data_IF_471831173675
#
_entry.id   IF_471831173675
#
_cell.length_a   1.000
_cell.length_b   1.000
_cell.length_c   1.000
_cell.angle_alpha   90.00
_cell.angle_beta   90.00
_cell.angle_gamma   90.00
#
_symmetry.space_group_name_H-M   'P 1'
#
loop_
_entity.id
_entity.type
_entity.pdbx_description
1 polymer ?
#
# COMPACT_ATOMS: atom_id res chain seq x y z
N UNK A 1 49.98 7.22 17.29
CA UNK A 1 49.03 5.95 17.87
C UNK A 1 48.31 6.90 18.86
N UNK A 2 46.87 6.36 18.42
CA UNK A 2 45.71 7.05 19.01
C UNK A 2 45.29 5.26 19.88
N UNK A 3 44.95 5.29 21.18
CA UNK A 3 44.48 4.43 21.80
C UNK A 3 42.67 4.28 21.42
N UNK A 4 42.87 3.31 20.74
CA UNK A 4 41.20 2.63 20.02
C UNK A 4 40.53 2.20 21.72
N UNK A 5 40.08 3.08 22.43
CA UNK A 5 39.12 2.76 23.62
C UNK A 5 38.29 1.46 23.38
N UNK A 6 38.39 0.57 23.83
CA UNK A 6 37.39 -0.69 23.88
C UNK A 6 36.37 -0.14 23.99
N UNK A 7 35.46 -0.68 23.15
CA UNK A 7 34.05 0.08 23.72
C UNK A 7 33.24 -0.88 24.43
N UNK A 8 32.61 -0.27 24.99
CA UNK A 8 32.08 -0.48 26.35
C UNK A 8 31.05 -1.66 25.89
N UNK A 9 31.30 -2.39 27.19
CA UNK A 9 29.91 -3.61 27.19
C UNK A 9 28.42 -3.37 26.77
N UNK A 10 28.52 -2.46 26.98
CA UNK A 10 27.21 -1.49 26.57
C UNK A 10 26.80 -1.19 25.25
N UNK A 11 28.20 -0.86 25.00
CA UNK A 11 27.95 -0.24 23.33
C UNK A 11 28.10 -1.79 22.34
N UNK A 12 29.04 -2.76 22.90
CA UNK A 12 28.89 -4.06 22.70
C UNK A 12 27.91 -4.53 22.40
N UNK A 13 26.93 -4.86 23.45
CA UNK A 13 25.36 -5.08 23.62
C UNK A 13 24.64 -4.54 22.83
N UNK A 14 24.70 -3.21 22.56
CA UNK A 14 23.96 -2.11 21.75
C UNK A 14 24.55 -2.59 20.47
N UNK A 15 25.37 -2.65 19.75
CA UNK A 15 25.97 -3.27 18.74
C UNK A 15 25.51 -4.24 18.05
N UNK A 16 25.75 -5.26 19.02
CA UNK A 16 25.23 -6.69 18.57
C UNK A 16 23.51 -6.80 18.78
N UNK A 17 22.69 -5.73 19.45
CA UNK A 17 21.05 -5.87 19.67
C UNK A 17 20.20 -4.80 18.20
N UNK A 18 21.41 -3.89 18.34
CA UNK A 18 20.49 -2.81 16.93
C UNK A 18 21.69 -2.32 16.05
N UNK A 19 22.53 -3.02 15.66
CA UNK A 19 23.83 -2.77 14.94
C UNK A 19 24.89 -1.74 15.03
N UNK A 20 25.37 -1.60 14.40
CA UNK A 20 26.68 -0.29 14.79
C UNK A 20 25.97 1.00 14.33
N UNK A 21 26.40 1.76 14.39
CA UNK A 21 26.14 2.86 13.92
C UNK A 21 26.66 3.37 12.96
N UNK A 22 25.73 3.28 11.80
CA UNK A 22 25.53 4.19 10.16
C UNK A 22 25.87 5.40 10.15
N UNK A 23 26.94 5.95 9.05
CA UNK A 23 26.80 7.24 8.98
C UNK A 23 25.97 7.57 7.77
N UNK A 24 25.31 8.67 8.48
CA UNK A 24 24.15 8.94 6.84
C UNK A 24 25.39 9.77 5.79
N UNK A 25 26.45 9.87 5.25
CA UNK A 25 27.26 10.11 4.56
C UNK A 25 27.72 9.16 4.28
N UNK A 26 27.82 7.92 3.91
CA UNK A 26 28.58 7.19 3.53
C UNK A 26 27.97 6.63 1.89
N UNK A 27 28.99 6.88 0.98
CA UNK A 27 28.10 6.62 -0.25
C UNK A 27 27.93 5.60 -0.87
N UNK A 28 28.42 4.36 -0.14
CA UNK A 28 28.08 2.78 -0.53
C UNK A 28 26.38 2.53 -0.30
N UNK A 29 26.01 3.28 0.82
CA UNK A 29 24.70 3.19 1.06
C UNK A 29 23.60 3.26 -0.82
N UNK A 30 24.15 4.42 -0.96
CA UNK A 30 23.35 4.98 -1.98
C UNK A 30 23.32 4.40 -3.45
N UNK A 31 24.77 3.98 -3.94
CA UNK A 31 25.35 3.05 -5.11
C UNK A 31 24.66 1.71 -4.54
N UNK A 32 24.35 1.38 -4.25
CA UNK A 32 23.75 -0.52 -3.78
C UNK A 32 22.33 -0.88 -4.09
N UNK A 33 21.65 0.27 -4.75
CA UNK A 33 20.21 0.11 -4.40
C UNK A 33 19.31 0.44 -5.83
N UNK A 34 19.97 0.58 -6.63
CA UNK A 34 20.02 0.87 -8.21
C UNK A 34 18.57 0.07 -8.82
N UNK A 35 17.70 0.10 -7.90
CA UNK A 35 16.11 -0.42 -8.67
C UNK A 35 15.90 -0.29 -9.66
N UNK A 36 16.03 -1.66 -10.24
CA UNK A 36 15.28 -1.49 -11.81
C UNK A 36 13.79 -2.08 -11.80
N UNK A 37 13.21 -1.48 -12.45
CA UNK A 37 11.95 -1.66 -12.22
C UNK A 37 10.94 -2.43 -11.81
N UNK A 38 11.70 -3.61 -12.00
CA UNK A 38 10.87 -4.90 -11.29
C UNK A 38 10.81 -4.83 -10.24
N UNK A 39 12.40 -4.73 -9.46
CA UNK A 39 12.36 -4.74 -7.78
C UNK A 39 12.30 -3.49 -7.53
N UNK A 40 12.03 -2.29 -8.35
CA UNK A 40 11.54 -0.87 -7.46
C UNK A 40 9.59 -1.47 -7.43
N UNK A 41 9.27 -2.38 -8.20
CA UNK A 41 7.84 -2.65 -7.90
C UNK A 41 7.31 -3.32 -6.90
N UNK A 42 8.24 -4.46 -6.56
CA UNK A 42 7.94 -5.37 -5.32
C UNK A 42 8.54 -4.26 -4.40
N UNK A 43 9.37 -3.53 -4.27
CA UNK A 43 10.23 -2.86 -2.98
C UNK A 43 8.89 -1.56 -2.79
N UNK A 44 8.59 -0.81 -3.81
CA UNK A 44 7.72 0.33 -3.82
C UNK A 44 6.35 -0.18 -3.77
N UNK A 45 6.17 -1.35 -4.39
CA UNK A 45 4.65 -2.05 -4.94
C UNK A 45 4.33 -2.61 -3.97
N UNK A 46 5.13 -3.20 -3.17
CA UNK A 46 4.81 -3.84 -1.85
C UNK A 46 3.69 -2.85 -0.91
N UNK A 47 3.58 -1.60 -0.72
CA UNK A 47 3.15 -0.86 0.20
C UNK A 47 1.85 -0.46 -0.95
N UNK A 48 1.74 -0.08 -1.93
CA UNK A 48 0.10 0.31 -2.81
C UNK A 48 -0.61 -1.03 -2.84
N UNK A 49 0.48 -2.42 -2.83
CA UNK A 49 -0.48 -3.38 -3.38
C UNK A 49 -1.12 -3.65 -2.02
N UNK A 50 -0.36 -3.86 -0.58
CA UNK A 50 -1.00 -4.41 0.63
C UNK A 50 -1.98 -3.52 0.76
N UNK A 51 -2.26 -2.58 0.56
CA UNK A 51 -3.13 -1.51 0.57
C UNK A 51 -4.94 -2.31 -0.02
N UNK A 52 -4.75 -2.94 -0.92
CA UNK A 52 -5.63 -4.26 -1.51
C UNK A 52 -5.95 -5.03 -0.26
N UNK A 53 -5.62 -4.98 0.42
CA UNK A 53 -5.83 -6.53 1.70
C UNK A 53 -6.90 -5.76 2.96
N UNK A 54 -6.96 -4.36 2.86
CA UNK A 54 -7.92 -3.69 3.61
C UNK A 54 -8.81 -2.71 3.48
N UNK A 55 -8.43 -1.87 1.93
CA UNK A 55 -9.28 -0.57 1.80
C UNK A 55 -10.71 -1.74 0.79
N UNK A 56 -10.35 -2.32 0.07
CA UNK A 56 -11.46 -3.15 -0.70
C UNK A 56 -12.17 -3.86 0.53
N UNK A 57 -12.28 -4.59 1.63
CA UNK A 57 -13.34 -5.22 2.64
C UNK A 57 -14.05 -4.02 3.39
N UNK A 58 -12.89 -2.92 3.64
CA UNK A 58 -13.76 -2.04 4.38
C UNK A 58 -14.53 -1.42 3.62
N UNK A 59 -14.47 -1.09 1.96
CA UNK A 59 -15.57 -0.53 1.38
C UNK A 59 -16.94 -1.47 1.15
N UNK A 60 -16.54 -2.52 0.86
CA UNK A 60 -17.24 -3.93 1.26
C UNK A 60 -18.15 -3.51 2.21
N UNK A 61 -17.71 -3.72 3.43
CA UNK A 61 -18.47 -3.85 5.03
C UNK A 61 -19.17 -2.25 5.08
N UNK A 62 -18.76 -0.87 4.05
CA UNK A 62 -20.07 -0.01 4.28
C UNK A 62 -20.87 -0.48 3.31
N UNK A 63 -21.28 -1.28 2.53
CA UNK A 63 -22.07 -1.08 2.08
C UNK A 63 -23.22 -1.77 2.45
N UNK A 64 -23.17 -2.33 3.95
CA UNK A 64 -24.23 -2.39 4.89
C UNK A 64 -25.01 -3.65 4.56
N UNK A 65 -25.32 -4.68 3.53
CA UNK A 65 -25.80 -5.58 2.53
C UNK A 65 -26.03 -5.22 1.51
N UNK A 66 -26.04 -4.13 0.67
CA UNK A 66 -25.90 -3.95 -0.57
C UNK A 66 -24.93 -3.94 -1.37
N UNK A 67 -24.46 -5.64 -1.18
CA UNK A 67 -22.91 -6.02 -2.26
C UNK A 67 -23.15 -5.56 -3.59
N UNK A 68 -23.92 -6.08 -3.98
CA UNK A 68 -23.87 -6.05 -5.29
C UNK A 68 -23.93 -4.43 -6.11
N UNK A 69 -23.90 -3.32 -4.71
CA UNK A 69 -23.43 -2.17 -5.33
C UNK A 69 -21.78 -1.68 -5.64
N UNK A 70 -21.02 -3.07 -4.66
CA UNK A 70 -19.75 -2.89 -4.74
C UNK A 70 -18.89 -3.03 -6.00
N UNK A 71 -19.05 -3.09 -7.17
CA UNK A 71 -18.83 -3.58 -8.77
C UNK A 71 -18.89 -2.25 -8.98
N UNK A 72 -19.55 -1.13 -8.41
CA UNK A 72 -19.75 0.17 -8.90
C UNK A 72 -18.60 1.19 -8.43
N UNK A 73 -18.34 0.61 -6.55
CA UNK A 73 -17.41 1.32 -5.93
C UNK A 73 -16.10 0.56 -6.62
N UNK A 74 -15.74 -0.83 -6.98
CA UNK A 74 -14.91 -1.14 -7.47
C UNK A 74 -14.29 -0.78 -9.03
N UNK A 75 -15.05 -0.23 -9.68
CA UNK A 75 -14.83 0.42 -10.98
C UNK A 75 -15.05 1.78 -10.94
N UNK A 76 -15.35 2.73 -9.95
CA UNK A 76 -14.69 3.71 -9.19
C UNK A 76 -13.40 3.88 -8.64
N UNK A 77 -12.90 3.13 -8.01
CA UNK A 77 -11.41 2.83 -7.61
C UNK A 77 -10.66 2.33 -8.65
N UNK A 78 -10.89 1.28 -9.59
CA UNK A 78 -10.04 1.25 -10.65
C UNK A 78 -9.69 2.64 -11.27
N UNK A 79 -10.95 3.04 -11.66
CA UNK A 79 -10.79 4.57 -12.24
C UNK A 79 -9.82 5.80 -11.84
N UNK A 80 -10.16 5.64 -10.58
CA UNK A 80 -9.22 6.02 -9.57
C UNK A 80 -7.69 6.18 -9.40
N UNK A 81 -7.85 4.66 -9.35
CA UNK A 81 -6.34 4.47 -9.24
C UNK A 81 -5.57 4.84 -10.83
N UNK A 82 -5.81 4.24 -12.13
CA UNK A 82 -5.52 5.10 -13.01
C UNK A 82 -5.27 6.41 -13.22
N UNK A 83 -6.26 7.38 -12.45
CA UNK A 83 -6.28 8.75 -12.58
C UNK A 83 -5.50 9.26 -11.94
N UNK A 84 -5.41 8.74 -10.47
CA UNK A 84 -4.21 9.28 -9.41
C UNK A 84 -2.65 8.70 -10.07
N UNK A 85 -2.51 7.41 -10.70
CA UNK A 85 -0.96 6.97 -11.13
C UNK A 85 -0.88 7.99 -12.66
N UNK A 86 -1.73 8.14 -13.09
CA UNK A 86 -1.56 8.75 -14.47
C UNK A 86 -1.02 10.94 -13.56
N UNK A 87 -1.59 10.72 -12.79
CA UNK A 87 -1.00 11.99 -12.08
C UNK A 87 0.39 12.48 -11.78
N UNK A 88 0.39 10.85 -11.19
CA UNK A 88 2.35 11.14 -10.32
C UNK A 88 3.09 11.09 -11.24
N UNK A 89 2.38 10.40 -12.46
CA UNK A 89 3.67 10.34 -13.83
C UNK A 89 3.99 11.93 -14.65
N UNK A 90 2.89 12.67 -14.24
CA UNK A 90 3.15 14.34 -14.61
C UNK A 90 3.58 14.26 -13.82
N UNK A 91 4.11 14.14 -12.45
CA UNK A 91 4.31 14.91 -11.38
C UNK A 91 6.20 14.48 -11.33
N UNK A 92 6.32 12.73 -11.71
CA UNK A 92 7.99 12.53 -11.74
C UNK A 92 8.81 13.18 -12.87
N UNK A 93 7.97 12.88 -14.45
CA UNK A 93 8.29 13.70 -15.27
C UNK A 93 8.91 15.06 -14.99
N UNK A 94 7.76 16.46 -14.20
CA UNK A 94 8.27 17.44 -13.79
C UNK A 94 9.68 17.82 -13.01
N UNK A 95 9.88 16.86 -11.73
CA UNK A 95 10.20 16.50 -10.66
C UNK A 95 11.18 15.45 -10.78
N UNK A 96 12.31 14.68 -11.76
CA UNK A 96 13.03 14.05 -11.64
C UNK A 96 13.87 14.05 -10.72
N UNK A 97 14.42 14.90 -9.73
CA UNK A 97 15.35 14.84 -8.46
C UNK A 97 14.79 14.42 -7.18
N UNK A 98 12.81 14.17 -7.06
CA UNK A 98 12.29 13.78 -6.10
C UNK A 98 10.81 14.50 -6.47
N UNK A 99 9.60 13.57 -6.89
CA UNK A 99 8.20 14.12 -6.97
C UNK A 99 7.62 13.93 -6.14
N UNK A 100 7.70 14.19 -4.55
CA UNK A 100 7.50 13.90 -3.51
C UNK A 100 5.92 15.03 -2.77
N UNK A 101 5.31 14.80 -2.52
CA UNK A 101 3.76 15.93 -2.44
C UNK A 101 4.63 17.41 -2.16
N UNK A 102 4.91 17.11 -0.18
CA UNK A 102 5.99 18.09 -0.08
C UNK A 102 6.74 18.93 -1.52
N UNK A 103 7.85 18.61 -1.59
CA UNK A 103 8.25 19.43 -2.82
C UNK A 103 7.65 19.72 -3.82
N UNK A 104 6.40 19.49 -4.54
CA UNK A 104 6.31 19.71 -5.65
C UNK A 104 4.92 21.19 -5.14
N UNK A 105 4.28 20.84 -3.98
CA UNK A 105 3.42 22.15 -3.34
C UNK A 105 4.47 22.95 -2.55
N UNK A 106 5.60 22.76 -2.51
CA UNK A 106 6.86 23.89 -1.87
C UNK A 106 6.97 24.55 -3.04
N UNK A 107 7.23 24.02 -4.33
CA UNK A 107 7.88 25.01 -5.65
C UNK A 107 6.42 25.67 -6.32
N UNK A 108 5.52 24.82 -6.49
CA UNK A 108 4.57 25.25 -7.15
C UNK A 108 3.34 25.69 -6.69
N UNK A 109 2.95 25.92 -5.41
CA UNK A 109 1.88 27.01 -4.84
C UNK A 109 2.33 27.50 -3.81
N UNK A 110 3.01 26.98 -2.71
CA UNK A 110 3.60 28.17 -1.93
C UNK A 110 4.36 27.19 -0.67
N UNK A 111 5.53 27.71 0.27
CA UNK A 111 5.88 26.84 1.38
C UNK A 111 4.93 26.19 2.39
N UNK A 112 3.86 27.29 2.24
CA UNK A 112 2.65 26.91 3.44
C UNK A 112 1.69 25.52 2.94
N UNK A 113 1.53 25.71 1.50
CA UNK A 113 1.22 24.86 0.95
C UNK A 113 2.17 23.48 1.07
N UNK A 114 2.76 23.31 1.34
CA UNK A 114 4.39 22.41 0.89
C UNK A 114 3.79 21.99 2.76
N UNK A 115 4.06 22.64 3.33
CA UNK A 115 4.14 22.26 4.81
C UNK A 115 2.88 21.45 5.08
N UNK A 116 1.78 21.84 4.72
CA UNK A 116 0.51 21.44 5.03
C UNK A 116 0.85 19.83 4.46
N UNK A 117 1.31 19.65 3.07
CA UNK A 117 1.38 18.52 2.49
C UNK A 117 2.44 17.49 3.15
N UNK A 118 3.41 18.32 3.85
CA UNK A 118 4.40 17.26 4.36
C UNK A 118 3.63 16.73 6.07
N UNK A 119 2.85 17.79 6.50
CA UNK A 119 2.10 17.17 7.77
C UNK A 119 1.00 15.64 7.36
N UNK A 120 0.45 16.35 6.05
CA UNK A 120 -0.80 15.02 6.01
C UNK A 120 0.75 13.98 5.54
N UNK A 121 1.27 13.48 4.60
CA UNK A 121 2.67 12.49 4.52
C UNK A 121 3.29 12.16 5.88
N UNK A 122 3.24 12.40 6.63
CA UNK A 122 3.45 12.35 8.03
C UNK A 122 2.42 11.27 8.98
N UNK A 123 1.23 11.51 9.18
CA UNK A 123 -0.10 11.67 9.71
C UNK A 123 -0.07 10.07 8.67
N UNK A 124 -0.08 10.09 7.22
CA UNK A 124 -0.47 8.96 6.33
C UNK A 124 0.46 7.71 6.79
N UNK A 125 2.05 8.07 7.05
CA UNK A 125 3.17 7.22 7.42
C UNK A 125 2.90 6.20 8.92
N UNK A 126 2.21 7.50 9.67
CA UNK A 126 1.69 6.61 11.03
C UNK A 126 0.62 5.54 10.62
N UNK A 127 -0.27 6.47 9.85
CA UNK A 127 -1.82 5.50 10.01
C UNK A 127 -1.33 4.27 8.87
N UNK A 128 -0.69 4.29 7.76
CA UNK A 128 -0.39 3.34 6.77
C UNK A 128 0.72 1.80 7.66
N UNK A 129 1.62 2.20 8.85
CA UNK A 129 2.38 1.34 9.33
C UNK A 129 1.05 0.98 10.33
N UNK A 130 0.01 1.92 11.06
CA UNK A 130 -0.58 0.98 11.89
C UNK A 130 -1.81 0.46 11.37
N UNK A 131 -1.86 0.60 10.06
CA UNK A 131 -3.43 -0.16 9.48
C UNK A 131 -2.83 -1.03 9.06
N UNK A 132 -1.55 -1.97 8.16
CA UNK A 132 -0.64 -2.47 7.85
C UNK A 132 -0.28 -3.78 9.02
N UNK A 133 -0.13 -3.24 10.26
CA UNK A 133 0.13 -4.59 10.85
C UNK A 133 -1.93 -4.94 11.95
N UNK A 134 -2.46 -3.50 11.73
CA UNK A 134 -3.53 -3.93 12.42
C UNK A 134 -4.23 -5.70 11.53
N UNK A 135 -4.78 -4.74 10.41
CA UNK A 135 -5.25 -5.98 9.25
C UNK A 135 -3.85 -6.98 8.51
N UNK A 136 -2.57 -7.00 9.31
CA UNK A 136 -1.90 -8.59 9.10
C UNK A 136 -1.76 -9.10 10.20
N UNK A 137 -2.46 -8.69 11.47
CA UNK A 137 -2.81 -9.74 13.11
C UNK A 137 -4.52 -10.17 12.21
N UNK A 138 -5.56 -8.90 12.05
CA UNK A 138 -6.71 -9.77 11.77
C UNK A 138 -6.92 -10.84 10.42
N UNK A 139 -5.59 -11.11 9.38
CA UNK A 139 -5.48 -11.77 8.80
C UNK A 139 -4.88 -12.70 9.57
N UNK A 140 -4.06 -12.95 10.13
CA UNK A 140 -3.77 -14.28 11.33
C UNK A 140 -4.65 -14.98 12.46
N UNK A 141 -5.02 -13.86 12.83
CA UNK A 141 -6.18 -14.30 13.89
C UNK A 141 -7.67 -14.46 13.37
N UNK A 142 -7.65 -14.52 11.85
CA UNK A 142 -8.30 -15.27 10.96
C UNK A 142 -8.81 -16.75 11.04
N UNK A 143 -7.47 -17.18 10.98
CA UNK A 143 -7.43 -19.04 10.71
C UNK A 143 -7.24 -19.57 12.69
N UNK A 144 -7.43 -18.68 13.54
CA UNK A 144 -6.99 -18.92 14.62
C UNK A 144 -8.49 -19.25 16.23
N UNK A 145 -8.79 -20.47 16.64
CA UNK A 145 -9.76 -20.61 17.65
C UNK A 145 -10.21 -18.99 18.34
N UNK A 146 -11.51 -18.75 18.59
CA UNK A 146 -12.25 -17.84 18.73
C UNK A 146 -11.65 -17.18 20.44
N UNK A 147 -11.16 -18.11 20.57
CA UNK A 147 -10.35 -18.02 22.34
C UNK A 147 -8.88 -17.05 22.48
N UNK A 148 -8.41 -17.27 21.08
CA UNK A 148 -6.56 -16.28 21.38
C UNK A 148 -7.44 -15.09 20.74
N UNK A 149 -8.48 -14.26 20.58
CA UNK A 149 -8.71 -13.22 19.94
C UNK A 149 -8.59 -12.11 20.66
N UNK A 150 -8.70 -12.17 22.38
CA UNK A 150 -7.97 -11.60 23.18
C UNK A 150 -6.70 -11.40 23.11
N UNK A 151 -5.96 -11.62 22.93
CA UNK A 151 -4.42 -11.54 22.63
C UNK A 151 -3.92 -10.88 21.21
N UNK A 152 -4.63 -10.72 20.02
CA UNK A 152 -4.55 -9.88 19.05
C UNK A 152 -3.70 -8.67 18.69
N UNK A 153 -4.74 -7.90 20.14
CA UNK A 153 -3.77 -6.71 20.47
C UNK A 153 -2.05 -6.64 20.51
N UNK A 154 -2.12 -7.45 21.72
CA UNK A 154 -1.01 -7.92 21.86
C UNK A 154 -0.32 -8.21 20.60
N UNK A 155 -0.11 -9.21 20.01
CA UNK A 155 0.26 -9.70 19.07
C UNK A 155 0.92 -8.56 18.01
N UNK A 156 -0.29 -7.45 17.81
CA UNK A 156 0.15 -6.44 16.57
C UNK A 156 0.95 -5.09 17.21
N UNK A 157 1.05 -5.26 18.66
CA UNK A 157 2.07 -4.50 18.87
C UNK A 157 3.30 -5.00 19.73
N UNK A 158 3.42 -6.67 19.42
CA UNK A 158 4.49 -7.47 19.14
C UNK A 158 5.58 -7.05 18.08
N UNK A 159 4.51 -7.00 16.95
CA UNK A 159 5.32 -7.44 15.92
C UNK A 159 5.66 -5.84 15.19
N UNK A 160 4.98 -4.43 15.74
CA UNK A 160 4.90 -3.67 15.51
C UNK A 160 6.36 -3.26 16.08
N UNK A 161 6.86 -3.86 17.47
CA UNK A 161 8.27 -3.47 18.54
C UNK A 161 9.19 -4.44 17.18
N UNK A 162 9.04 -5.61 16.91
CA UNK A 162 9.71 -6.49 16.05
C UNK A 162 9.86 -5.95 14.77
N UNK A 163 9.16 -5.15 13.92
CA UNK A 163 9.43 -4.01 13.04
C UNK A 163 10.28 -3.17 13.38
N UNK A 164 9.89 -2.30 14.20
CA UNK A 164 11.13 -1.04 15.15
C UNK A 164 12.46 -1.22 14.98
N UNK A 165 12.52 -2.88 15.78
CA UNK A 165 14.22 -3.20 15.93
C UNK A 165 14.60 -4.02 14.61
N UNK A 166 13.87 -4.73 13.58
CA UNK A 166 14.23 -4.90 12.61
C UNK A 166 15.02 -3.67 11.72
N UNK A 167 14.16 -2.65 11.32
CA UNK A 167 14.04 -1.17 10.82
C UNK A 167 15.86 -0.76 11.27
N UNK A 168 16.25 -0.23 12.68
CA UNK A 168 16.96 -0.14 13.32
C UNK A 168 18.55 -0.72 13.25
N UNK A 169 18.36 -2.50 13.17
CA UNK A 169 19.55 -3.21 12.55
C UNK A 169 19.56 -2.99 11.34
N UNK A 170 18.66 -2.11 10.51
CA UNK A 170 19.20 -2.05 9.18
C UNK A 170 18.91 -3.16 8.20
N UNK A 171 18.17 -3.71 8.20
CA UNK A 171 17.79 -5.30 7.66
C UNK A 171 17.08 -4.72 6.54
N UNK A 172 16.29 -3.94 6.52
CA UNK A 172 15.28 -2.83 5.24
C UNK A 172 16.16 -2.64 4.07
N UNK A 173 17.73 -2.49 3.81
CA UNK A 173 18.73 -2.24 2.84
C UNK A 173 18.17 -3.28 1.36
N UNK A 174 17.80 -3.93 1.82
CA UNK A 174 17.89 -5.38 0.45
C UNK A 174 16.40 -5.73 0.19
N UNK A 175 15.88 -5.43 -0.69
CA UNK A 175 14.84 -5.68 -1.01
C UNK A 175 14.55 -7.18 -1.60
N UNK A 176 15.71 -7.74 -1.82
CA UNK A 176 16.13 -9.20 -2.44
C UNK A 176 14.98 -10.67 -1.59
N UNK A 177 15.05 -9.98 0.30
CA UNK A 177 13.99 -10.75 0.92
C UNK A 177 12.58 -10.56 0.73
N UNK A 178 12.11 -9.40 0.38
CA UNK A 178 10.99 -9.18 0.06
C UNK A 178 10.10 -10.03 -1.26
N UNK A 179 11.54 -10.04 -2.76
CA UNK A 179 10.83 -10.46 -3.36
C UNK A 179 10.07 -11.83 -3.51
N UNK A 180 10.41 -13.11 -2.74
CA UNK A 180 10.00 -14.24 -2.52
C UNK A 180 8.29 -13.89 -1.86
N UNK A 181 7.82 -13.29 -1.05
CA UNK A 181 7.12 -12.43 -0.22
C UNK A 181 6.21 -12.11 -1.43
N UNK A 182 6.46 -11.13 -1.80
CA UNK A 182 5.75 -10.16 -2.68
C UNK A 182 5.16 -10.83 -3.93
N UNK A 183 6.20 -11.83 -4.57
CA UNK A 183 5.70 -12.43 -5.66
C UNK A 183 5.00 -13.84 -4.94
N UNK A 184 5.23 -14.49 -4.17
CA UNK A 184 3.74 -15.38 -3.43
C UNK A 184 1.99 -14.72 -3.58
N UNK A 185 2.52 -13.51 -2.43
CA UNK A 185 1.14 -12.91 -2.40
C UNK A 185 0.63 -12.30 -4.01
N UNK A 186 1.55 -12.14 -5.09
CA UNK A 186 0.70 -11.40 -6.43
C UNK A 186 -0.09 -12.66 -7.13
N UNK A 187 1.04 -13.73 -6.88
CA UNK A 187 0.54 -15.19 -7.36
C UNK A 187 -0.25 -16.03 -6.98
N UNK A 188 -0.94 -15.81 -5.53
CA UNK A 188 -1.92 -16.54 -4.74
C UNK A 188 -3.22 -15.61 -5.47
N UNK A 189 -2.97 -14.49 -5.17
CA UNK A 189 -4.04 -13.40 -5.36
C UNK A 189 -4.10 -13.72 -6.73
N UNK A 190 -3.84 -13.71 -7.78
CA UNK A 190 -4.09 -13.16 -9.06
C UNK A 190 -4.85 -15.40 -9.47
N UNK A 191 -4.14 -16.40 -8.95
CA UNK A 191 -4.73 -17.76 -9.27
C UNK A 191 -6.34 -17.60 -8.17
N UNK A 192 -6.63 -16.84 -7.50
CA UNK A 192 -7.56 -17.15 -6.74
C UNK A 192 -8.73 -16.46 -7.20
N UNK A 193 -8.52 -15.03 -7.92
CA UNK A 193 -9.14 -14.07 -8.39
C UNK A 193 -9.70 -15.06 -9.88
N UNK A 194 -8.42 -15.35 -10.57
CA UNK A 194 -8.96 -16.14 -11.97
C UNK A 194 -9.45 -17.61 -11.65
N UNK A 195 -9.39 -18.37 -10.69
CA UNK A 195 -10.23 -19.52 -10.02
C UNK A 195 -11.93 -19.37 -9.86
N UNK A 196 -11.97 -17.73 -9.09
CA UNK A 196 -13.22 -17.54 -8.98
C UNK A 196 -14.30 -17.09 -9.82
N UNK A 197 -13.61 -16.29 -11.18
CA UNK A 197 -14.22 -15.92 -11.94
C UNK A 197 -14.20 -17.22 -13.24
N UNK A 198 -13.44 -18.04 -13.26
CA UNK A 198 -13.72 -19.04 -14.26
C UNK A 198 -14.74 -20.20 -13.81
N UNK A 199 -15.03 -20.33 -12.17
CA UNK A 199 -15.55 -21.23 -11.78
C UNK A 199 -17.23 -20.60 -12.04
N UNK A 200 -17.46 -19.09 -12.06
CA UNK A 200 -18.62 -18.72 -11.80
C UNK A 200 -18.80 -18.19 -13.41
N UNK A 201 -18.07 -18.02 -14.43
CA UNK A 201 -18.30 -17.99 -15.45
C UNK A 201 -19.91 -18.17 -16.37
N UNK A 202 -19.79 -19.60 -16.03
CA UNK A 202 -21.45 -19.92 -16.31
C UNK A 202 -22.25 -19.23 -15.67
N UNK A 203 -22.42 -18.79 -14.69
CA UNK A 203 -23.37 -18.00 -14.07
C UNK A 203 -23.61 -16.40 -14.40
N UNK A 204 -22.50 -15.73 -15.15
CA UNK A 204 -22.35 -14.44 -15.37
C UNK A 204 -24.02 -14.07 -16.03
N UNK A 205 -24.27 -14.97 -16.74
CA UNK A 205 -26.07 -14.02 -17.10
C UNK A 205 -26.75 -14.22 -16.39
N UNK A 206 -26.97 -14.99 -14.72
CA UNK A 206 -27.60 -14.45 -14.01
C UNK A 206 -27.39 -13.76 -12.82
N UNK A 207 -25.74 -13.36 -12.68
CA UNK A 207 -25.46 -12.69 -11.84
C UNK A 207 -25.93 -11.05 -12.45
N UNK A 208 -25.83 -11.17 -13.83
CA UNK A 208 -26.46 -9.70 -14.62
C UNK A 208 -27.56 -9.36 -13.95
N UNK A 209 -28.47 -10.02 -13.97
CA UNK A 209 -29.77 -10.18 -13.47
C UNK A 209 -30.04 -9.96 -12.24
N UNK A 210 -29.20 -10.88 -11.22
CA UNK A 210 -29.45 -10.32 -9.85
C UNK A 210 -28.53 -9.49 -9.66
N UNK A 211 -27.74 -8.66 -10.00
CA UNK A 211 -27.34 -7.45 -9.54
C UNK A 211 -27.86 -6.30 -10.31
N UNK A 212 -29.05 -6.60 -11.27
CA UNK A 212 -29.63 -5.39 -11.84
C UNK A 212 -31.27 -5.46 -10.83
N UNK A 213 -31.53 -6.34 -10.60
CA UNK A 213 -33.09 -6.44 -9.29
C UNK A 213 -32.01 -6.02 -7.97
N UNK A 214 -31.08 -6.29 -7.59
CA UNK A 214 -30.38 -5.80 -6.23
C UNK A 214 -30.47 -4.02 -6.42
N UNK A 215 -29.92 -3.66 -7.46
CA UNK A 215 -29.80 -2.48 -7.69
C UNK A 215 -30.97 -1.29 -7.51
N UNK A 216 -32.34 -2.25 -8.46
CA UNK A 216 -33.09 -1.56 -8.20
C UNK A 216 -34.26 -1.59 -6.87
N UNK A 217 -33.88 -2.80 -5.98
CA UNK A 217 -34.31 -3.21 -4.86
C UNK A 217 -33.25 -1.84 -3.69
N UNK A 218 -32.42 -1.87 -3.67
CA UNK A 218 -31.34 -1.03 -3.55
C UNK A 218 -32.32 0.53 -3.39
N UNK A 219 -32.08 0.65 -4.53
CA UNK A 219 -32.80 2.14 -5.29
C UNK A 219 -34.40 2.63 -4.78
N UNK A 220 -34.83 1.17 -4.41
CA UNK A 220 -36.09 1.05 -4.00
C UNK A 220 -36.63 1.72 -2.62
N UNK A 221 -35.47 0.99 -2.12
CA UNK A 221 -35.55 1.01 -0.46
C UNK A 221 -34.85 2.55 0.31
N UNK A 222 -33.70 2.98 -0.31
CA UNK A 222 -33.08 3.98 0.10
C UNK A 222 -33.23 5.48 -0.40
N UNK A 223 -33.86 5.03 -1.56
CA UNK A 223 -34.02 6.03 -3.25
C UNK A 223 -33.05 6.34 -3.80
N UNK A 224 -32.66 7.03 -4.55
CA UNK A 224 -31.88 7.45 -5.58
C UNK A 224 -30.59 8.23 -4.80
N UNK A 225 -30.80 9.27 -4.12
CA UNK A 225 -30.03 9.87 -3.22
C UNK A 225 -29.82 8.67 -2.30
N UNK A 226 -30.23 8.03 -1.54
CA UNK A 226 -29.42 7.00 -0.54
C UNK A 226 -28.83 6.47 -0.75
N UNK A 227 -29.13 5.57 -2.48
CA UNK A 227 -28.11 5.00 -2.93
C UNK A 227 -26.85 5.53 -3.62
N UNK A 228 -26.90 6.65 -4.08
CA UNK A 228 -25.67 7.21 -4.41
C UNK A 228 -24.73 8.05 -3.21
N UNK A 229 -25.09 8.28 -2.19
CA UNK A 229 -24.85 8.26 -1.01
C UNK A 229 -24.10 7.36 -0.26
N UNK A 230 -24.58 5.99 -0.44
CA UNK A 230 -23.92 5.23 0.17
C UNK A 230 -22.75 4.31 -0.73
N UNK A 231 -22.69 4.26 -1.78
CA UNK A 231 -21.80 4.23 -3.08
C UNK A 231 -20.97 4.98 -2.54
N UNK A 232 -21.00 6.59 -2.39
CA UNK A 232 -19.75 7.61 -2.25
C UNK A 232 -19.39 7.24 -0.62
N UNK A 233 -20.32 7.25 0.17
CA UNK A 233 -20.03 6.68 1.43
C UNK A 233 -18.64 5.30 1.67
N UNK A 234 -18.93 4.09 0.64
CA UNK A 234 -18.13 2.87 0.64
C UNK A 234 -17.11 3.66 -0.12
N UNK A 235 -17.17 3.96 -1.41
CA UNK A 235 -16.24 4.20 -2.05
C UNK A 235 -15.18 5.31 -1.08
N UNK A 236 -15.48 6.53 -0.22
CA UNK A 236 -14.93 6.77 0.33
C UNK A 236 -14.07 6.10 1.75
N UNK A 237 -14.60 4.97 2.11
CA UNK A 237 -14.02 3.61 3.35
C UNK A 237 -13.04 3.08 2.52
N UNK A 238 -13.33 2.97 1.02
CA UNK A 238 -12.20 2.38 0.19
C UNK A 238 -11.54 2.91 0.30
N UNK A 239 -10.59 4.54 0.61
CA UNK A 239 -9.90 5.33 -0.20
C UNK A 239 -8.53 4.61 0.36
N UNK A 240 -8.64 3.91 1.62
CA UNK A 240 -7.31 3.31 1.92
C UNK A 240 -6.82 2.64 0.42
N UNK A 241 -7.11 1.75 -0.47
CA UNK A 241 -6.60 1.24 -1.42
C UNK A 241 -5.31 2.01 -2.17
N UNK A 242 -5.49 3.54 -2.18
CA UNK A 242 -4.75 3.96 -3.07
C UNK A 242 -3.56 4.93 -2.27
N UNK A 243 -3.33 4.60 -0.64
CA UNK A 243 -2.06 4.72 -0.36
C UNK A 243 -1.18 3.91 -0.69
N UNK A 244 -0.09 4.46 -0.54
CA UNK A 244 1.38 3.49 -1.39
C UNK A 244 1.51 4.13 -2.62
N UNK A 245 0.51 4.35 -3.76
CA UNK A 245 0.73 4.86 -5.04
C UNK A 245 2.00 5.95 -4.80
N UNK A 246 2.15 6.92 -4.00
CA UNK A 246 2.71 7.52 -4.09
C UNK A 246 4.62 7.45 -3.49
N UNK A 247 4.36 6.23 -3.16
CA UNK A 247 5.41 5.49 -2.80
C UNK A 247 6.83 5.52 -3.51
N UNK A 248 6.38 5.49 -4.93
CA UNK A 248 7.08 5.71 -6.21
C UNK A 248 7.61 7.24 -6.61
N UNK A 249 6.86 7.89 -6.44
CA UNK A 249 7.02 9.24 -6.80
C UNK A 249 7.51 9.77 -5.29
N UNK A 250 7.50 9.33 -4.32
CA UNK A 250 9.04 9.46 -3.45
C UNK A 250 10.29 8.73 -3.18
N UNK A 251 9.99 7.84 -4.11
CA UNK A 251 10.69 6.46 -4.18
C UNK A 251 11.60 7.15 -5.32
N UNK A 252 12.09 8.02 -6.16
CA UNK A 252 12.34 8.35 -7.21
C UNK A 252 13.96 8.69 -6.92
N UNK A 253 14.78 9.14 -5.64
CA UNK A 253 16.29 9.31 -5.51
C UNK A 253 16.68 7.70 -5.27
N UNK A 254 16.32 6.37 -5.16
CA UNK A 254 16.66 5.46 -5.07
C UNK A 254 16.59 4.17 -6.41
N UNK A 255 15.81 4.66 -7.34
CA UNK A 255 15.28 4.42 -8.81
C UNK A 255 16.76 4.46 -9.46
N UNK A 256 17.00 3.34 -10.32
CA UNK A 256 17.82 3.25 -11.45
C UNK A 256 18.01 4.50 -12.60
N UNK A 257 18.58 4.89 -12.83
CA UNK A 257 19.29 5.21 -14.26
C UNK A 257 18.63 4.89 -15.48
N UNK A 258 17.87 5.48 -16.63
CA UNK A 258 17.09 6.45 -16.29
C UNK A 258 15.76 6.77 -15.00
N UNK A 259 15.74 7.75 -14.54
CA UNK A 259 15.23 7.69 -13.24
C UNK A 259 13.60 7.23 -13.89
N UNK A 260 13.37 8.47 -14.46
CA UNK A 260 11.42 8.89 -15.23
C UNK A 260 11.46 7.71 -15.68
N UNK A 261 11.98 7.27 -16.59
CA UNK A 261 11.64 5.80 -17.84
C UNK A 261 11.34 4.80 -16.58
N UNK A 262 12.26 4.02 -15.40
CA UNK A 262 12.10 3.16 -14.30
C UNK A 262 10.79 3.74 -13.74
N UNK A 263 10.95 4.61 -12.59
CA UNK A 263 9.55 5.32 -12.76
C UNK A 263 8.08 5.21 -13.33
N UNK A 264 8.01 5.54 -14.46
CA UNK A 264 6.86 5.11 -15.23
C UNK A 264 6.62 3.94 -15.13
N UNK A 265 7.74 2.88 -14.93
CA UNK A 265 7.51 1.49 -15.84
C UNK A 265 7.06 1.05 -14.37
N UNK A 266 7.52 1.48 -13.25
CA UNK A 266 7.27 0.90 -11.82
C UNK A 266 5.94 1.05 -11.55
N UNK A 267 5.71 2.40 -11.75
CA UNK A 267 4.43 2.94 -11.45
C UNK A 267 3.30 2.36 -12.40
N UNK A 268 3.51 1.81 -14.18
CA UNK A 268 2.41 1.01 -14.61
C UNK A 268 1.95 -0.44 -13.79
N UNK A 269 3.10 -1.13 -13.67
CA UNK A 269 3.52 -2.26 -12.53
C UNK A 269 2.37 -1.91 -11.80
N UNK A 270 2.88 -1.33 -10.56
CA UNK A 270 1.94 -0.96 -9.31
C UNK A 270 0.24 -0.85 -9.92
N UNK A 271 0.17 0.16 -10.54
CA UNK A 271 -1.14 0.38 -10.56
C UNK A 271 -2.09 -0.35 -11.90
N UNK A 272 -1.70 -1.09 -12.23
CA UNK A 272 -1.90 -2.32 -13.24
C UNK A 272 -2.44 -3.86 -12.62
N UNK A 273 -1.66 -3.81 -11.41
CA UNK A 273 -1.66 -5.37 -10.75
C UNK A 273 -2.68 -4.46 -9.26
N UNK A 274 -2.35 -3.40 -8.69
CA UNK A 274 -3.23 -2.37 -7.49
C UNK A 274 -4.44 -2.72 -8.15
N UNK A 275 -5.09 -1.93 -9.60
CA UNK A 275 -6.31 -2.39 -9.77
C UNK A 275 -6.68 -3.55 -10.47
N UNK A 276 -6.31 -4.23 -10.34
CA UNK A 276 -6.68 -5.77 -11.12
C UNK A 276 -7.04 -6.68 -9.02
N UNK A 277 -6.31 -6.30 -8.86
CA UNK A 277 -6.12 -6.95 -7.08
C UNK A 277 -7.89 -6.27 -7.08
N UNK A 278 -7.92 -4.78 -6.16
CA UNK A 278 -9.12 -4.36 -6.23
C UNK A 278 -10.34 -4.59 -6.91
N UNK A 279 -10.11 -4.28 -8.09
CA UNK A 279 -11.42 -5.34 -8.67
C UNK A 279 -12.08 -6.47 -8.73
N UNK A 280 -10.70 -7.55 -8.00
CA UNK A 280 -11.09 -8.42 -8.06
C UNK A 280 -11.22 -9.41 -6.66
N UNK A 281 -11.22 -8.79 -5.66
CA UNK A 281 -10.95 -8.35 -4.69
C UNK A 281 -12.70 -7.90 -4.22
N UNK A 282 -13.46 -7.13 -4.71
CA UNK A 282 -14.56 -6.26 -4.63
C UNK A 282 -15.34 -7.05 -5.18
#
# INVERSE_FOLDING_TARGET
MDEAEKPSLKRRAKDALLGGARSPQDPHIFHKLSLVAFFAWVGLGADGLSSSCYGPEEAFRALEGHFHLGILVALASVATIFIISASYLQVIELFPAGGGGYMVASKLLSPSAGMVSGCALLIDYVLTITLSVASGADAIFSFLPVSWLPHKLTFAMAGLILLIWLNLRGVKESVVPLVPIFLTFILTHLFAILYVLYVHVADLPALIEITRMDVQQSNAELGLLGTVLLILRAYSMGAGTYTGIEAVSNGMPILRDPKVKTAKSTMRYMAFSLAFMVLGLM
#
